data_IF_954852093509
#
_entry.id   IF_954852093509
#
_cell.length_a   1.000
_cell.length_b   1.000
_cell.length_c   1.000
_cell.angle_alpha   90.00
_cell.angle_beta   90.00
_cell.angle_gamma   90.00
#
_symmetry.space_group_name_H-M   'P 1'
#
loop_
_entity.id
_entity.type
_entity.pdbx_description
1 polymer ?
#
# COMPACT_ATOMS: atom_id res chain seq x y z
N UNK A 1 -7.47 42.20 -32.27
CA UNK A 1 -8.71 42.07 -31.95
C UNK A 1 -9.42 41.59 -30.96
N UNK A 2 -9.55 42.87 -29.72
CA UNK A 2 -10.41 42.92 -28.47
C UNK A 2 -11.15 41.34 -27.79
N UNK A 3 -11.09 40.25 -28.26
CA UNK A 3 -11.88 39.23 -28.08
C UNK A 3 -12.64 38.81 -26.44
N UNK A 4 -11.96 40.14 -25.48
CA UNK A 4 -12.54 40.20 -24.02
C UNK A 4 -13.58 41.12 -24.02
N UNK A 5 -13.95 42.17 -25.10
CA UNK A 5 -15.05 43.13 -25.07
C UNK A 5 -16.36 42.41 -24.95
N UNK A 6 -16.86 41.67 -26.09
CA UNK A 6 -17.69 40.88 -25.71
C UNK A 6 -18.17 40.23 -24.37
N UNK A 7 -17.27 40.00 -23.68
CA UNK A 7 -17.25 39.39 -22.20
C UNK A 7 -17.64 40.55 -21.15
N UNK A 8 -18.12 41.90 -21.49
CA UNK A 8 -17.93 43.27 -20.15
C UNK A 8 -19.41 42.67 -19.54
N UNK A 9 -20.33 42.24 -20.71
CA UNK A 9 -21.91 42.20 -20.72
C UNK A 9 -21.99 41.36 -19.25
N UNK A 10 -21.09 39.92 -18.69
CA UNK A 10 -21.39 39.46 -18.06
C UNK A 10 -20.31 40.22 -16.56
N UNK A 11 -21.14 40.22 -15.60
CA UNK A 11 -20.43 40.97 -14.33
C UNK A 11 -19.26 40.05 -13.10
N UNK A 12 -18.11 39.80 -14.32
CA UNK A 12 -16.99 38.98 -14.34
C UNK A 12 -16.29 39.31 -13.56
N UNK A 13 -15.71 38.55 -12.08
CA UNK A 13 -14.62 39.09 -11.43
C UNK A 13 -13.03 39.17 -12.19
N UNK A 14 -12.11 39.61 -12.41
CA UNK A 14 -10.89 39.69 -12.85
C UNK A 14 -10.18 38.33 -13.19
N UNK A 15 -10.66 37.48 -11.59
CA UNK A 15 -9.92 36.13 -11.90
C UNK A 15 -10.42 35.24 -12.41
N UNK A 16 -12.34 35.59 -12.66
CA UNK A 16 -12.85 34.57 -13.05
C UNK A 16 -12.30 34.54 -15.22
N UNK A 17 -12.27 36.41 -15.24
CA UNK A 17 -11.67 36.34 -16.64
C UNK A 17 -10.32 35.77 -17.43
N UNK A 18 -9.32 35.66 -15.86
CA UNK A 18 -8.25 35.16 -16.09
C UNK A 18 -8.45 33.51 -16.45
N UNK A 19 -9.57 33.56 -15.52
CA UNK A 19 -9.72 31.81 -15.29
C UNK A 19 -10.16 31.05 -16.99
N UNK A 20 -10.75 32.08 -17.02
CA UNK A 20 -11.33 31.61 -18.86
C UNK A 20 -10.11 31.97 -19.69
N UNK A 21 -9.54 32.80 -19.71
CA UNK A 21 -8.59 33.31 -20.71
C UNK A 21 -7.17 32.05 -20.55
N UNK A 22 -7.24 31.65 -19.26
CA UNK A 22 -5.95 30.24 -19.74
C UNK A 22 -6.98 29.12 -20.00
N UNK A 23 -8.69 28.62 -20.04
CA UNK A 23 -9.10 27.97 -20.47
C UNK A 23 -8.91 27.87 -21.94
N UNK A 24 -9.11 29.13 -22.90
CA UNK A 24 -9.34 29.12 -23.99
C UNK A 24 -7.73 29.25 -24.89
N UNK A 25 -6.74 30.16 -24.12
CA UNK A 25 -5.76 29.85 -24.85
C UNK A 25 -5.04 28.58 -24.36
N UNK A 26 -5.04 27.42 -23.49
CA UNK A 26 -4.58 26.54 -23.61
C UNK A 26 -5.13 25.25 -23.66
N UNK A 27 -6.49 25.42 -23.82
CA UNK A 27 -7.82 24.25 -23.54
C UNK A 27 -8.47 23.75 -24.71
N UNK A 28 -8.90 24.99 -25.63
CA UNK A 28 -9.67 25.34 -26.81
C UNK A 28 -8.93 24.50 -28.00
N UNK A 29 -9.71 23.69 -28.93
CA UNK A 29 -8.71 22.90 -29.89
C UNK A 29 -9.30 24.08 -31.51
N UNK A 30 -8.48 24.65 -32.07
CA UNK A 30 -8.58 25.75 -32.86
C UNK A 30 -9.43 25.13 -34.00
N UNK A 31 -9.43 23.75 -34.65
CA UNK A 31 -10.27 23.08 -35.04
C UNK A 31 -11.66 22.81 -34.46
N UNK A 32 -11.61 22.50 -33.61
CA UNK A 32 -13.29 22.24 -32.50
C UNK A 32 -13.58 22.76 -31.12
N UNK A 33 -13.81 24.37 -31.65
CA UNK A 33 -14.11 24.87 -30.14
C UNK A 33 -15.22 24.31 -29.08
N UNK A 34 -16.10 23.70 -29.97
CA UNK A 34 -16.97 22.80 -28.64
C UNK A 34 -16.48 21.62 -28.09
N UNK A 35 -15.31 21.02 -28.36
CA UNK A 35 -14.97 19.71 -27.86
C UNK A 35 -14.58 19.87 -26.24
N UNK A 36 -14.50 19.19 -25.82
CA UNK A 36 -14.17 18.92 -24.24
C UNK A 36 -12.35 19.01 -24.01
N UNK A 37 -12.50 20.30 -23.28
CA UNK A 37 -11.22 20.94 -22.88
C UNK A 37 -10.44 19.86 -21.84
N UNK A 38 -9.69 18.81 -22.10
CA UNK A 38 -8.75 18.15 -21.17
C UNK A 38 -7.77 19.15 -20.08
N UNK A 39 -8.15 19.96 -19.03
CA UNK A 39 -6.79 20.24 -18.35
C UNK A 39 -7.11 20.28 -16.97
N UNK A 40 -6.34 19.56 -16.42
CA UNK A 40 -6.21 19.40 -14.86
C UNK A 40 -6.28 20.97 -13.81
N UNK A 41 -6.61 20.69 -13.01
CA UNK A 41 -6.97 21.57 -12.14
C UNK A 41 -5.97 22.68 -11.74
N UNK A 42 -5.29 21.26 -11.17
CA UNK A 42 -3.64 21.65 -10.51
C UNK A 42 -2.82 22.78 -11.83
N UNK A 43 -3.01 22.22 -12.97
CA UNK A 43 -2.28 23.09 -13.98
C UNK A 43 -2.77 24.45 -13.99
N UNK A 44 -4.04 24.75 -13.75
CA UNK A 44 -4.84 26.03 -13.88
C UNK A 44 -4.47 26.54 -12.96
N UNK A 45 -4.63 26.26 -11.72
CA UNK A 45 -4.03 26.68 -10.18
C UNK A 45 -2.77 26.91 -10.53
N UNK A 46 -1.47 26.63 -10.74
CA UNK A 46 0.05 26.68 -11.00
C UNK A 46 0.29 28.07 -12.00
N UNK A 47 -0.53 27.86 -13.24
CA UNK A 47 -0.10 28.49 -14.00
C UNK A 47 -0.76 29.93 -13.86
N UNK A 48 -1.75 30.21 -13.11
CA UNK A 48 -2.43 31.43 -12.75
C UNK A 48 -1.73 31.99 -10.70
N UNK A 49 -1.08 30.71 -10.61
CA UNK A 49 -0.93 31.40 -8.91
C UNK A 49 -1.93 31.18 -8.34
N UNK A 50 -3.11 30.55 -8.38
CA UNK A 50 -4.01 30.27 -7.21
C UNK A 50 -4.00 29.57 -6.70
N UNK A 51 -4.82 29.30 -5.64
CA UNK A 51 -5.06 28.02 -4.99
C UNK A 51 -6.34 26.85 -5.69
N UNK A 52 -5.99 26.30 -5.17
CA UNK A 52 -7.33 24.76 -6.30
C UNK A 52 -8.70 25.38 -5.97
N UNK A 53 -9.02 25.20 -4.49
CA UNK A 53 -10.01 25.58 -4.10
C UNK A 53 -10.36 27.21 -4.81
N UNK A 54 -9.89 28.25 -4.82
CA UNK A 54 -10.27 29.52 -5.63
C UNK A 54 -10.63 29.26 -6.99
N UNK A 55 -9.48 28.39 -8.20
CA UNK A 55 -10.45 28.10 -9.42
C UNK A 55 -11.48 27.33 -9.10
N UNK A 56 -11.83 25.68 -8.29
CA UNK A 56 -12.88 25.66 -8.29
C UNK A 56 -14.44 26.48 -8.09
N UNK A 57 -14.17 27.61 -7.16
CA UNK A 57 -14.80 28.26 -6.65
C UNK A 57 -15.47 29.59 -8.29
N UNK A 58 -14.15 29.64 -9.07
CA UNK A 58 -14.28 30.54 -10.18
C UNK A 58 -14.81 29.54 -11.29
N UNK A 59 -14.69 28.63 -11.42
CA UNK A 59 -14.91 27.61 -12.73
C UNK A 59 -16.80 27.71 -12.35
N UNK A 60 -17.03 27.48 -11.27
CA UNK A 60 -18.14 27.42 -10.70
C UNK A 60 -19.08 28.45 -10.71
N UNK A 61 -18.26 29.41 -10.29
CA UNK A 61 -19.05 30.86 -11.20
C UNK A 61 -19.24 31.23 -12.45
N UNK A 62 -18.56 31.04 -13.67
CA UNK A 62 -18.19 30.77 -14.77
C UNK A 62 -19.45 29.43 -15.51
N UNK A 63 -19.83 28.78 -14.75
CA UNK A 63 -20.66 27.81 -15.29
C UNK A 63 -21.95 28.24 -14.94
N UNK A 64 -22.29 29.47 -13.57
CA UNK A 64 -23.46 29.34 -13.30
C UNK A 64 -23.55 30.84 -14.62
N UNK A 65 -23.15 31.06 -14.86
CA UNK A 65 -23.20 32.40 -16.08
C UNK A 65 -23.35 32.04 -17.25
N UNK A 66 -23.05 30.41 -17.53
CA UNK A 66 -22.91 29.65 -18.89
C UNK A 66 -22.14 29.81 -19.74
N UNK A 67 -20.99 30.03 -19.23
CA UNK A 67 -19.96 30.37 -20.50
C UNK A 67 -19.15 28.99 -20.01
N UNK A 68 -19.55 28.24 -19.37
CA UNK A 68 -19.17 26.95 -19.85
C UNK A 68 -19.61 25.43 -19.09
N UNK A 69 -19.73 24.37 -19.58
CA UNK A 69 -20.11 23.62 -19.12
C UNK A 69 -19.33 22.55 -18.61
N UNK A 70 -19.88 21.15 -17.75
CA UNK A 70 -19.16 20.31 -17.23
C UNK A 70 -20.04 19.12 -17.10
N UNK A 71 -18.70 18.29 -17.54
CA UNK A 71 -19.58 16.81 -17.37
C UNK A 71 -20.27 16.66 -15.66
N UNK A 72 -21.28 16.11 -15.77
CA UNK A 72 -21.61 15.75 -14.41
C UNK A 72 -20.97 14.34 -14.31
N UNK A 73 -20.41 14.24 -12.97
CA UNK A 73 -19.78 13.08 -12.52
C UNK A 73 -20.89 12.07 -12.21
N UNK A 74 -20.59 10.67 -13.11
CA UNK A 74 -21.63 9.47 -12.19
C UNK A 74 -20.55 8.91 -11.00
N UNK A 75 -21.16 8.72 -10.53
CA UNK A 75 -20.53 8.49 -8.79
C UNK A 75 -20.61 6.62 -9.51
N UNK A 76 -19.38 6.51 -9.44
CA UNK A 76 -19.15 4.88 -9.33
C UNK A 76 -18.46 4.67 -8.07
N UNK A 77 -18.96 3.98 -7.38
CA UNK A 77 -18.66 3.42 -6.09
C UNK A 77 -16.69 3.47 -5.68
N UNK A 78 -16.06 3.67 -6.29
CA UNK A 78 -14.98 3.42 -6.15
C UNK A 78 -13.48 4.28 -6.71
N UNK A 79 -13.98 5.24 -7.34
CA UNK A 79 -12.94 6.20 -7.59
C UNK A 79 -13.55 7.62 -7.20
N UNK A 80 -12.84 8.08 -6.12
CA UNK A 80 -12.97 9.56 -5.78
C UNK A 80 -12.95 10.35 -7.56
N UNK A 81 -13.62 11.57 -7.19
CA UNK A 81 -13.71 12.44 -8.34
C UNK A 81 -12.76 12.47 -9.08
N UNK A 82 -11.79 12.28 -10.28
CA UNK A 82 -10.92 12.69 -10.32
C UNK A 82 -10.44 13.28 -11.85
N UNK A 83 -11.53 12.96 -12.75
CA UNK A 83 -11.83 14.12 -13.80
C UNK A 83 -13.04 15.05 -14.22
N UNK A 84 -13.21 15.99 -14.04
CA UNK A 84 -14.17 16.73 -14.77
C UNK A 84 -14.00 17.26 -16.00
N UNK A 85 -14.52 17.21 -17.27
CA UNK A 85 -14.45 17.60 -18.64
C UNK A 85 -14.89 18.66 -18.47
N UNK A 86 -14.35 19.79 -18.99
CA UNK A 86 -14.90 20.88 -19.05
C UNK A 86 -15.03 21.46 -20.60
N UNK A 87 -15.74 22.10 -21.02
CA UNK A 87 -16.33 22.79 -22.74
C UNK A 87 -16.97 24.19 -21.96
N UNK A 88 -16.27 24.98 -23.22
CA UNK A 88 -16.86 26.09 -23.45
C UNK A 88 -18.68 25.78 -23.84
N UNK A 89 -19.64 26.66 -23.51
CA UNK A 89 -21.04 26.59 -23.70
C UNK A 89 -20.97 27.48 -25.56
N UNK A 90 -21.88 27.14 -26.36
CA UNK A 90 -22.15 27.66 -27.58
C UNK A 90 -22.59 29.31 -27.68
N UNK A 91 -22.91 30.00 -26.19
CA UNK A 91 -22.87 31.31 -26.00
C UNK A 91 -21.12 31.72 -25.90
N UNK A 92 -20.38 31.31 -25.35
CA UNK A 92 -19.25 31.92 -25.21
C UNK A 92 -18.77 31.73 -26.23
N UNK A 93 -19.02 30.53 -27.12
CA UNK A 93 -17.96 30.40 -28.15
C UNK A 93 -18.09 31.74 -29.07
N UNK A 94 -19.76 31.86 -29.47
CA UNK A 94 -20.27 33.48 -30.30
C UNK A 94 -19.75 34.35 -29.84
N UNK A 95 -19.94 34.80 -28.84
CA UNK A 95 -19.17 35.49 -27.63
C UNK A 95 -17.31 36.21 -28.16
N UNK A 96 -16.94 34.56 -27.98
CA UNK A 96 -15.75 34.98 -28.26
C UNK A 96 -15.12 35.11 -29.69
N UNK A 97 -15.96 35.05 -30.63
CA UNK A 97 -15.81 34.73 -31.90
C UNK A 97 -14.78 33.80 -32.54
N UNK A 98 -15.26 32.61 -31.19
CA UNK A 98 -14.46 31.10 -31.77
C UNK A 98 -15.61 30.51 -32.68
N UNK A 99 -16.65 30.80 -32.73
CA UNK A 99 -17.35 30.31 -34.39
C UNK A 99 -16.77 30.11 -35.36
N UNK A 100 -15.70 29.48 -36.01
CA UNK A 100 -16.11 29.28 -37.61
C UNK A 100 -17.20 29.60 -38.05
N UNK A 101 -17.32 30.07 -38.73
CA UNK A 101 -18.35 30.12 -39.59
C UNK A 101 -17.76 29.12 -41.09
N UNK A 102 -18.13 28.13 -40.67
CA UNK A 102 -18.14 26.99 -41.51
C UNK A 102 -19.92 27.05 -41.64
N UNK A 103 -19.93 27.80 -42.98
CA UNK A 103 -21.36 27.34 -43.40
C UNK A 103 -21.85 25.93 -43.66
N UNK A 104 -22.42 25.42 -42.37
CA UNK A 104 -22.98 24.38 -42.64
C UNK A 104 -23.14 23.74 -43.81
N UNK A 105 -22.52 22.83 -44.21
CA UNK A 105 -22.94 21.76 -45.20
C UNK A 105 -23.98 21.34 -45.27
N UNK A 106 -25.30 22.19 -45.75
CA UNK A 106 -26.56 21.59 -46.20
C UNK A 106 -26.17 20.90 -47.79
N UNK A 107 -26.47 19.41 -47.13
CA UNK A 107 -26.63 18.27 -48.24
C UNK A 107 -27.60 19.19 -49.06
N UNK A 108 -27.05 20.09 -50.19
CA UNK A 108 -27.86 19.68 -51.85
C UNK A 108 -27.33 19.03 -52.67
N UNK A 109 -28.03 17.90 -53.09
CA UNK A 109 -27.85 17.29 -54.22
C UNK A 109 -28.01 17.67 -55.46
N UNK A 110 -26.88 17.87 -56.38
CA UNK A 110 -27.18 18.23 -57.65
C UNK A 110 -25.76 17.51 -58.17
N UNK A 111 -26.06 16.85 -59.62
CA UNK A 111 -25.95 16.15 -60.49
C UNK A 111 -24.93 16.26 -61.15
N UNK A 112 -23.71 15.41 -61.76
CA UNK A 112 -23.04 15.71 -62.49
C UNK A 112 -23.31 16.14 -63.33
N UNK A 113 -22.08 17.12 -64.76
CA UNK A 113 -21.72 16.17 -65.93
C UNK A 113 -20.25 16.62 -65.57
N UNK A 114 -19.20 16.58 -66.81
CA UNK A 114 -17.86 16.44 -66.97
C UNK A 114 -17.44 17.42 -67.77
N UNK A 115 -16.14 18.08 -67.65
CA UNK A 115 -14.95 18.37 -68.31
C UNK A 115 -14.63 19.14 -69.04
N UNK A 116 -13.39 19.36 -69.57
CA UNK A 116 -12.16 20.59 -69.82
C UNK A 116 -11.96 21.77 -69.38
N UNK A 117 -10.77 21.43 -69.55
CA UNK A 117 -9.20 22.38 -69.72
C UNK A 117 -9.74 23.94 -69.02
N UNK A 118 -8.63 24.39 -68.27
CA UNK A 118 -7.75 25.51 -68.91
C UNK A 118 -6.65 25.42 -67.50
N UNK A 119 -5.39 25.79 -67.93
CA UNK A 119 -4.23 26.27 -67.41
C UNK A 119 -4.02 27.56 -66.53
N UNK A 120 -3.95 27.82 -65.55
CA UNK A 120 -2.94 28.88 -65.33
C UNK A 120 -2.43 28.34 -63.41
N UNK A 121 -0.50 28.86 -63.43
CA UNK A 121 -0.16 28.53 -62.20
C UNK A 121 0.11 29.90 -61.30
N UNK A 122 -0.90 29.38 -60.33
CA UNK A 122 -0.84 31.12 -59.35
C UNK A 122 0.16 30.77 -58.47
N UNK A 123 1.36 32.02 -58.52
CA UNK A 123 2.49 32.32 -58.06
C UNK A 123 2.24 32.14 -56.21
N UNK A 124 3.25 31.82 -56.11
CA UNK A 124 3.91 31.70 -54.61
C UNK A 124 3.40 32.71 -53.45
N UNK A 125 2.86 32.36 -52.34
CA UNK A 125 2.49 33.19 -51.43
C UNK A 125 3.58 31.90 -50.13
N UNK A 126 4.69 32.10 -49.64
CA UNK A 126 5.48 31.22 -48.47
C UNK A 126 4.37 30.88 -47.48
N UNK A 127 4.40 29.36 -48.13
CA UNK A 127 3.96 28.23 -46.81
C UNK A 127 5.03 28.35 -45.48
N UNK A 128 4.52 28.85 -44.61
CA UNK A 128 4.99 28.80 -43.60
C UNK A 128 5.15 27.08 -43.12
N UNK A 129 6.88 27.22 -43.06
CA UNK A 129 6.75 25.61 -42.43
C UNK A 129 6.21 25.22 -41.31
N UNK A 130 5.34 23.81 -41.24
CA UNK A 130 5.00 23.48 -39.65
C UNK A 130 5.94 23.66 -38.34
N UNK A 131 5.99 24.58 -38.22
CA UNK A 131 6.88 24.78 -36.93
C UNK A 131 6.67 23.23 -36.25
N UNK A 132 7.21 22.84 -35.90
CA UNK A 132 8.01 20.88 -35.61
C UNK A 132 8.14 22.08 -33.73
N UNK A 133 6.94 20.81 -33.03
CA UNK A 133 6.73 21.52 -31.79
C UNK A 133 8.09 21.01 -30.94
N UNK A 134 8.72 21.83 -30.52
CA UNK A 134 10.00 21.64 -29.83
C UNK A 134 9.89 21.40 -28.07
N UNK A 135 8.77 20.87 -27.90
CA UNK A 135 8.35 20.39 -26.93
C UNK A 135 8.30 18.68 -26.56
N UNK A 136 9.17 18.17 -27.20
CA UNK A 136 9.14 16.74 -26.49
C UNK A 136 9.54 16.67 -24.94
N UNK A 137 8.22 16.50 -24.03
CA UNK A 137 8.76 16.30 -22.62
C UNK A 137 9.11 15.30 -22.37
N UNK A 138 10.93 15.12 -21.78
CA UNK A 138 11.14 14.14 -21.46
C UNK A 138 10.49 13.37 -20.16
N UNK A 139 10.25 12.18 -20.24
CA UNK A 139 10.07 11.24 -19.10
C UNK A 139 8.89 11.71 -18.43
N UNK A 140 8.04 10.52 -18.60
CA UNK A 140 7.21 10.04 -17.49
C UNK A 140 7.52 10.31 -16.20
N UNK A 141 7.38 11.14 -15.61
CA UNK A 141 7.42 11.35 -13.91
C UNK A 141 5.73 10.74 -13.22
N UNK A 142 5.79 9.51 -13.27
CA UNK A 142 4.75 8.88 -12.28
C UNK A 142 5.29 8.11 -11.57
N UNK A 143 6.49 8.70 -11.07
CA UNK A 143 6.81 8.70 -9.86
C UNK A 143 5.74 8.96 -8.19
N UNK A 144 4.37 8.51 -8.24
CA UNK A 144 3.57 8.54 -7.31
C UNK A 144 3.64 6.94 -6.34
N UNK A 145 4.87 6.93 -5.50
CA UNK A 145 4.79 6.13 -4.73
C UNK A 145 4.37 4.52 -5.13
N UNK A 146 5.25 3.74 -6.14
CA UNK A 146 5.46 2.75 -6.29
C UNK A 146 6.38 1.94 -5.22
N UNK A 147 6.04 1.31 -3.94
CA UNK A 147 7.11 1.06 -3.40
C UNK A 147 7.97 0.14 -3.78
N UNK A 148 9.40 -0.61 -3.56
CA UNK A 148 10.24 -1.35 -4.42
C UNK A 148 10.14 -2.35 -4.30
N UNK A 149 8.78 -2.80 -4.55
CA UNK A 149 8.11 -4.11 -4.14
C UNK A 149 8.25 -4.14 -6.56
N UNK A 150 8.94 -4.98 -6.89
CA UNK A 150 9.23 -5.28 -7.96
C UNK A 150 7.70 -4.93 -9.68
N UNK A 151 8.18 -4.28 -9.68
CA UNK A 151 7.46 -3.25 -11.40
C UNK A 151 6.95 -4.26 -12.06
N UNK A 152 5.97 -4.39 -12.80
CA UNK A 152 5.80 -5.47 -13.24
C UNK A 152 6.26 -5.51 -14.70
N UNK A 153 6.80 -4.60 -15.39
CA UNK A 153 7.76 -4.04 -16.69
C UNK A 153 9.00 -3.54 -16.31
N UNK A 154 9.86 -4.27 -16.61
CA UNK A 154 11.54 -3.75 -16.76
C UNK A 154 11.61 -3.24 -18.18
N UNK A 155 12.62 -2.29 -18.25
CA UNK A 155 12.75 -1.66 -19.85
C UNK A 155 14.15 -2.64 -20.06
N UNK A 156 13.76 -3.02 -21.47
CA UNK A 156 14.76 -3.83 -21.77
C UNK A 156 15.40 -3.43 -23.37
N UNK A 157 16.13 -3.23 -23.53
CA UNK A 157 16.80 -1.75 -24.75
C UNK A 157 15.85 -0.92 -25.16
N UNK A 158 15.34 -0.35 -24.32
CA UNK A 158 14.51 1.06 -24.47
C UNK A 158 13.03 0.66 -24.17
N UNK A 159 12.71 -0.69 -24.29
CA UNK A 159 11.10 -1.24 -24.84
C UNK A 159 10.37 -1.92 -23.40
N UNK A 160 9.58 -1.80 -22.97
CA UNK A 160 8.72 -1.84 -21.65
C UNK A 160 8.48 -3.87 -22.16
N UNK A 161 9.03 -4.44 -21.53
CA UNK A 161 8.78 -5.82 -21.07
C UNK A 161 8.22 -6.61 -19.55
N UNK A 162 7.18 -6.97 -19.77
CA UNK A 162 7.07 -7.59 -18.54
C UNK A 162 8.30 -8.48 -17.49
N UNK A 163 8.24 -8.18 -16.54
CA UNK A 163 9.29 -8.82 -15.59
C UNK A 163 9.40 -10.37 -15.45
N UNK A 164 8.58 -11.08 -15.99
CA UNK A 164 8.26 -12.09 -15.62
C UNK A 164 9.38 -13.11 -17.42
N UNK A 165 9.03 -12.06 -18.02
CA UNK A 165 9.88 -12.36 -19.38
C UNK A 165 11.34 -11.75 -19.97
N UNK A 166 11.03 -10.75 -18.97
CA UNK A 166 12.80 -9.73 -19.37
C UNK A 166 14.27 -11.35 -19.25
N UNK A 167 13.96 -11.92 -18.71
CA UNK A 167 14.93 -13.47 -18.69
C UNK A 167 15.17 -13.70 -20.06
N UNK A 168 13.81 -13.95 -20.84
CA UNK A 168 14.28 -14.98 -22.08
C UNK A 168 15.18 -13.83 -23.00
N UNK A 169 15.17 -12.25 -22.76
CA UNK A 169 15.68 -11.70 -24.02
C UNK A 169 17.23 -11.64 -23.16
N UNK A 170 17.22 -11.27 -21.93
CA UNK A 170 18.72 -10.87 -21.27
C UNK A 170 19.44 -12.45 -21.86
N UNK A 171 18.86 -13.76 -21.11
CA UNK A 171 20.02 -14.88 -21.07
C UNK A 171 19.64 -15.97 -22.24
N UNK A 172 18.57 -15.94 -22.84
CA UNK A 172 17.98 -16.82 -23.69
C UNK A 172 18.41 -15.67 -25.34
N UNK A 173 18.79 -14.85 -25.15
CA UNK A 173 18.95 -14.08 -26.74
C UNK A 173 17.68 -14.32 -27.40
N UNK A 174 16.62 -13.98 -27.08
CA UNK A 174 15.49 -13.99 -27.70
C UNK A 174 15.39 -12.73 -28.37
N UNK A 175 14.99 -12.41 -29.47
CA UNK A 175 14.88 -10.99 -29.37
C UNK A 175 13.01 -10.38 -29.09
N UNK A 176 13.54 -8.78 -28.91
CA UNK A 176 12.34 -8.22 -28.80
C UNK A 176 11.08 -8.20 -29.83
N UNK A 177 11.11 -8.29 -30.88
CA UNK A 177 10.44 -8.48 -31.55
C UNK A 177 10.04 -10.03 -32.04
N UNK A 178 10.66 -11.18 -31.63
CA UNK A 178 10.19 -12.53 -31.29
C UNK A 178 9.31 -12.72 -30.44
N UNK A 179 9.92 -11.96 -28.94
CA UNK A 179 8.91 -12.33 -28.27
C UNK A 179 7.81 -11.26 -28.00
N UNK A 180 7.43 -10.09 -28.50
CA UNK A 180 6.21 -9.39 -28.88
C UNK A 180 5.29 -10.24 -29.99
N UNK A 181 5.60 -10.62 -30.55
CA UNK A 181 4.81 -12.05 -31.44
C UNK A 181 4.63 -12.91 -30.94
N UNK A 182 5.15 -13.97 -30.06
CA UNK A 182 4.68 -14.99 -28.75
C UNK A 182 4.05 -14.11 -28.14
N UNK A 183 4.19 -12.93 -27.27
CA UNK A 183 2.78 -12.19 -26.71
C UNK A 183 1.90 -12.47 -27.74
N UNK A 184 1.89 -11.83 -28.48
CA UNK A 184 0.49 -11.56 -29.78
C UNK A 184 0.16 -13.50 -30.23
N UNK A 185 0.77 -14.01 -30.31
CA UNK A 185 0.09 -15.57 -30.46
C UNK A 185 -0.37 -16.21 -29.46
N UNK A 186 -0.02 -15.84 -28.54
CA UNK A 186 -0.62 -16.60 -27.01
C UNK A 186 -1.93 -15.90 -26.75
N UNK A 187 -2.13 -14.29 -26.64
CA UNK A 187 -3.39 -14.02 -26.71
C UNK A 187 -3.70 -14.59 -27.79
N UNK A 188 -3.64 -14.52 -28.83
CA UNK A 188 -5.07 -15.19 -29.98
C UNK A 188 -5.17 -16.86 -29.88
N UNK A 189 -4.21 -17.58 -29.04
CA UNK A 189 -4.64 -18.86 -28.28
C UNK A 189 -5.47 -19.12 -27.30
N UNK A 190 -5.84 -17.97 -26.52
CA UNK A 190 -6.52 -17.72 -25.53
C UNK A 190 -5.39 -17.66 -24.25
N UNK A 191 -3.81 -17.95 -24.54
CA UNK A 191 -3.39 -18.09 -23.03
C UNK A 191 -2.29 -16.36 -22.80
N UNK A 192 -1.71 -16.89 -21.44
CA UNK A 192 -0.69 -15.35 -21.39
C UNK A 192 0.83 -16.69 -21.28
N UNK A 193 1.40 -15.38 -22.14
CA UNK A 193 3.14 -16.43 -22.45
C UNK A 193 3.66 -16.60 -20.96
N UNK A 194 3.04 -15.38 -20.06
CA UNK A 194 4.51 -16.03 -18.59
C UNK A 194 3.61 -17.36 -18.16
N UNK A 195 2.39 -17.50 -17.99
CA UNK A 195 2.61 -19.15 -17.64
C UNK A 195 2.72 -19.84 -18.20
N UNK A 196 2.68 -20.01 -20.22
CA UNK A 196 4.03 -20.90 -20.32
C UNK A 196 4.70 -21.04 -20.35
N UNK A 197 5.80 -20.36 -20.18
CA UNK A 197 7.12 -19.63 -19.69
C UNK A 197 7.64 -20.57 -18.61
N UNK A 198 6.41 -20.53 -17.37
CA UNK A 198 6.30 -20.93 -15.50
C UNK A 198 6.61 -22.27 -15.90
N UNK A 199 5.76 -22.62 -16.28
CA UNK A 199 5.56 -24.49 -16.94
C UNK A 199 6.89 -24.98 -17.65
N UNK A 200 7.46 -24.14 -18.53
CA UNK A 200 8.86 -24.81 -19.44
C UNK A 200 10.05 -24.29 -19.61
N UNK A 201 10.32 -23.18 -18.18
CA UNK A 201 11.22 -23.01 -17.79
C UNK A 201 12.19 -23.44 -18.09
N UNK A 202 12.78 -24.85 -16.96
CA UNK A 202 13.45 -25.65 -17.38
C UNK A 202 14.48 -26.39 -18.83
N UNK A 203 12.95 -26.86 -19.47
CA UNK A 203 13.38 -26.90 -20.94
C UNK A 203 14.06 -25.58 -21.67
N UNK A 204 13.59 -24.45 -21.40
CA UNK A 204 14.16 -22.85 -21.94
C UNK A 204 15.46 -22.71 -21.84
N UNK A 205 15.68 -23.35 -20.50
CA UNK A 205 17.19 -22.93 -20.45
C UNK A 205 18.47 -23.44 -20.79
N UNK A 206 17.81 -24.98 -21.55
CA UNK A 206 18.66 -24.71 -22.83
C UNK A 206 18.81 -24.49 -23.72
N UNK A 207 17.19 -23.43 -24.42
CA UNK A 207 17.57 -23.43 -25.54
C UNK A 207 17.55 -21.96 -25.93
N UNK A 208 18.46 -21.62 -27.00
CA UNK A 208 18.63 -20.21 -27.11
C UNK A 208 17.85 -19.30 -28.75
N UNK A 209 17.57 -18.03 -28.98
CA UNK A 209 17.36 -17.59 -29.91
C UNK A 209 16.33 -17.83 -30.82
N UNK A 210 16.24 -18.26 -31.91
CA UNK A 210 15.08 -18.95 -32.84
C UNK A 210 14.50 -20.07 -32.37
N UNK A 211 15.98 -21.47 -32.19
CA UNK A 211 15.28 -22.54 -31.44
C UNK A 211 13.74 -22.47 -30.56
N UNK A 212 14.18 -21.27 -29.28
CA UNK A 212 13.52 -20.65 -28.55
C UNK A 212 12.14 -20.40 -28.94
N UNK A 213 12.49 -19.36 -29.93
CA UNK A 213 10.79 -19.08 -30.87
C UNK A 213 10.20 -20.13 -31.38
N UNK A 214 10.91 -20.89 -32.10
CA UNK A 214 10.08 -22.03 -32.74
C UNK A 214 9.33 -23.45 -31.55
N UNK A 215 10.40 -23.27 -30.80
CA UNK A 215 9.55 -24.44 -29.53
C UNK A 215 8.17 -23.60 -28.95
N UNK A 216 8.76 -22.04 -28.62
CA UNK A 216 7.04 -21.60 -28.11
C UNK A 216 6.47 -21.52 -28.91
N UNK A 217 6.44 -21.31 -29.74
CA UNK A 217 5.49 -21.08 -31.31
C UNK A 217 4.86 -22.24 -31.49
N UNK A 218 5.65 -23.74 -31.41
CA UNK A 218 5.12 -25.28 -31.36
C UNK A 218 4.19 -25.33 -29.90
N UNK A 219 4.74 -25.08 -28.97
CA UNK A 219 4.06 -25.51 -27.61
C UNK A 219 2.74 -24.54 -27.81
N UNK A 220 2.30 -22.98 -27.83
CA UNK A 220 1.13 -22.12 -28.02
C UNK A 220 0.06 -22.65 -29.11
N UNK A 221 0.44 -23.85 -29.85
CA UNK A 221 -0.41 -24.64 -30.70
C UNK A 221 -0.90 -25.91 -30.55
N UNK A 222 -0.61 -26.39 -29.30
CA UNK A 222 -1.24 -27.36 -28.61
C UNK A 222 -1.93 -27.03 -27.99
N UNK A 223 -2.97 -27.83 -27.66
CA UNK A 223 -4.19 -27.43 -26.76
C UNK A 223 -4.66 -27.89 -25.19
N UNK A 224 -3.26 -27.48 -24.88
CA UNK A 224 -3.02 -27.88 -23.16
C UNK A 224 -3.17 -26.52 -22.41
N UNK A 225 -3.69 -26.53 -21.50
CA UNK A 225 -4.12 -25.53 -20.60
C UNK A 225 -2.98 -25.47 -19.74
N UNK A 226 -2.08 -24.64 -20.48
CA UNK A 226 -0.96 -23.82 -19.20
C UNK A 226 -1.42 -23.10 -17.97
N UNK A 227 -2.55 -22.82 -18.27
CA UNK A 227 -3.23 -21.72 -16.75
C UNK A 227 -3.26 -22.59 -15.75
N UNK A 228 -3.93 -23.77 -16.11
CA UNK A 228 -3.88 -24.42 -15.10
C UNK A 228 -2.32 -24.87 -14.35
N UNK A 229 -1.74 -25.71 -15.37
CA UNK A 229 -0.39 -25.95 -14.75
C UNK A 229 -0.02 -24.90 -14.23
N UNK A 230 0.70 -24.31 -14.54
CA UNK A 230 1.19 -22.44 -13.86
C UNK A 230 0.84 -22.13 -12.72
N UNK A 231 -0.75 -22.23 -12.27
CA UNK A 231 -1.50 -22.07 -11.24
C UNK A 231 -1.50 -23.19 -9.93
N UNK A 232 -1.15 -24.44 -10.51
CA UNK A 232 -0.97 -25.65 -9.67
C UNK A 232 0.33 -25.39 -9.15
N UNK A 233 1.33 -25.06 -9.84
CA UNK A 233 2.64 -25.20 -9.25
C UNK A 233 2.96 -23.73 -8.52
N UNK A 234 2.70 -22.55 -8.85
CA UNK A 234 2.46 -21.71 -7.81
C UNK A 234 1.78 -22.03 -6.40
N UNK A 235 1.07 -22.67 -6.51
CA UNK A 235 0.04 -22.98 -5.33
C UNK A 235 1.18 -23.44 -4.79
N UNK A 236 1.76 -24.68 -5.14
CA UNK A 236 2.59 -25.82 -4.56
C UNK A 236 3.90 -25.04 -3.81
N UNK A 237 4.42 -24.66 -4.97
CA UNK A 237 5.42 -23.21 -3.81
C UNK A 237 4.95 -22.40 -2.83
N UNK A 238 3.88 -21.60 -3.01
CA UNK A 238 3.00 -20.61 -2.05
C UNK A 238 2.99 -21.40 -0.80
N UNK A 239 2.34 -23.05 -0.81
CA UNK A 239 1.97 -23.60 0.55
C UNK A 239 3.10 -23.99 1.14
N UNK A 240 4.60 -24.31 0.04
CA UNK A 240 5.92 -25.16 0.58
C UNK A 240 6.08 -23.63 1.32
N UNK A 241 6.35 -22.79 0.53
CA UNK A 241 7.33 -21.07 1.56
C UNK A 241 6.69 -21.08 2.88
N UNK A 242 4.93 -21.04 2.61
CA UNK A 242 4.11 -21.11 3.60
C UNK A 242 4.65 -22.20 5.23
N UNK A 243 4.81 -23.53 4.45
CA UNK A 243 4.96 -24.59 5.66
C UNK A 243 6.50 -23.94 6.07
N UNK A 244 7.37 -23.63 5.59
CA UNK A 244 9.00 -23.96 5.44
C UNK A 244 8.40 -22.13 6.65
N UNK A 245 7.91 -21.40 6.58
CA UNK A 245 7.95 -20.36 7.66
C UNK A 245 7.45 -20.42 8.67
N UNK A 246 6.25 -21.06 8.46
CA UNK A 246 5.69 -21.47 10.24
C UNK A 246 6.35 -22.73 10.71
N UNK A 247 7.22 -23.63 10.08
CA UNK A 247 8.19 -24.02 10.69
C UNK A 247 9.51 -23.56 11.19
N UNK A 248 10.18 -22.33 10.54
CA UNK A 248 10.70 -22.34 11.04
C UNK A 248 10.34 -20.97 12.31
N UNK A 249 9.41 -20.25 12.24
CA UNK A 249 9.05 -19.81 13.30
C UNK A 249 8.42 -20.43 14.49
N UNK A 250 8.39 -21.79 14.26
CA UNK A 250 8.23 -23.27 14.90
C UNK A 250 9.17 -23.29 16.23
N UNK A 251 10.70 -23.01 14.89
CA UNK A 251 11.72 -23.80 15.94
C UNK A 251 12.31 -22.87 16.43
N UNK A 252 12.15 -21.63 15.90
CA UNK A 252 12.34 -19.68 16.81
C UNK A 252 11.94 -20.05 18.28
N UNK A 253 10.40 -20.47 18.16
CA UNK A 253 9.38 -20.48 19.46
C UNK A 253 9.74 -21.25 20.60
N UNK A 254 10.46 -22.41 20.03
CA UNK A 254 10.54 -23.63 20.81
C UNK A 254 11.97 -22.92 21.19
N UNK A 255 13.04 -22.38 20.52
CA UNK A 255 14.10 -21.72 21.04
C UNK A 255 14.29 -21.33 21.84
N UNK A 256 13.34 -20.15 21.95
CA UNK A 256 13.14 -18.99 22.91
C UNK A 256 12.30 -19.65 24.28
N UNK A 257 11.33 -20.41 24.60
CA UNK A 257 10.83 -21.08 25.22
C UNK A 257 11.84 -22.35 26.13
N UNK A 258 12.76 -22.42 25.45
CA UNK A 258 13.49 -23.84 25.55
C UNK A 258 14.80 -23.16 26.64
N UNK A 259 14.92 -21.78 26.46
CA UNK A 259 16.32 -20.87 26.64
C UNK A 259 15.35 -20.09 27.86
N UNK A 260 14.34 -19.70 28.00
CA UNK A 260 13.24 -18.74 29.04
C UNK A 260 12.77 -20.09 29.98
N UNK A 261 13.00 -21.35 30.24
CA UNK A 261 12.36 -21.90 31.20
C UNK A 261 13.90 -23.05 31.60
N UNK A 262 14.84 -22.75 31.04
CA UNK A 262 15.72 -23.69 31.96
C UNK A 262 15.77 -23.84 32.66
N UNK A 263 15.90 -25.32 33.76
CA UNK A 263 15.58 -25.55 35.19
C UNK A 263 14.52 -25.01 35.53
N UNK A 264 13.13 -24.77 35.45
CA UNK A 264 12.67 -24.67 36.18
C UNK A 264 11.13 -25.68 35.46
N UNK A 265 10.55 -26.61 37.27
CA UNK A 265 9.73 -27.25 37.23
C UNK A 265 8.69 -26.69 38.21
N UNK A 266 7.48 -26.87 37.66
CA UNK A 266 6.09 -26.88 37.97
C UNK A 266 5.06 -28.18 37.88
N UNK A 267 4.87 -28.04 39.30
CA UNK A 267 3.45 -28.80 39.19
C UNK A 267 2.00 -29.00 39.13
N UNK A 268 1.31 -29.67 37.95
CA UNK A 268 -0.17 -29.43 37.74
C UNK A 268 -0.91 -29.32 39.55
N UNK A 269 -1.70 -29.41 39.41
CA UNK A 269 -2.97 -29.56 40.03
C UNK A 269 -3.34 -30.81 39.83
N UNK A 270 -2.88 -31.43 39.01
CA UNK A 270 -3.40 -32.85 38.74
C UNK A 270 -1.94 -33.64 39.59
N UNK A 271 -1.09 -33.09 40.12
CA UNK A 271 0.32 -33.40 40.38
C UNK A 271 0.97 -34.25 39.77
N UNK A 272 1.29 -33.57 38.03
CA UNK A 272 2.22 -33.89 37.06
C UNK A 272 2.92 -33.16 37.17
N UNK A 273 4.23 -33.86 37.67
CA UNK A 273 5.38 -32.58 37.61
C UNK A 273 5.62 -32.62 35.94
N UNK A 274 6.07 -31.08 35.41
CA UNK A 274 6.69 -30.69 34.20
C UNK A 274 7.93 -29.94 34.40
N UNK A 275 9.27 -30.89 33.84
CA UNK A 275 10.46 -30.14 34.40
C UNK A 275 10.90 -29.84 33.19
N UNK A 276 11.76 -28.79 33.10
CA UNK A 276 12.45 -28.41 31.53
C UNK A 276 14.19 -28.24 31.73
N UNK A 277 14.45 -29.77 31.14
CA UNK A 277 16.34 -29.80 30.96
C UNK A 277 16.89 -29.01 29.83
N UNK A 278 18.21 -29.47 29.89
CA UNK A 278 18.96 -28.64 28.86
C UNK A 278 18.35 -29.22 27.54
N UNK A 279 17.98 -30.16 27.51
CA UNK A 279 17.45 -30.87 25.66
C UNK A 279 16.11 -31.41 25.99
N UNK A 280 15.77 -31.39 26.90
CA UNK A 280 14.47 -32.34 27.07
C UNK A 280 13.14 -31.71 28.06
N UNK A 281 11.54 -32.27 27.95
CA UNK A 281 10.90 -31.71 29.08
C UNK A 281 10.72 -33.00 29.42
N UNK A 282 10.80 -33.28 30.33
CA UNK A 282 10.31 -34.18 31.68
C UNK A 282 9.27 -34.07 31.76
N UNK A 283 8.23 -35.13 31.93
CA UNK A 283 6.59 -35.03 32.50
C UNK A 283 6.62 -36.59 33.21
N UNK A 284 6.53 -36.02 34.65
CA UNK A 284 6.30 -37.24 35.60
C UNK A 284 4.99 -37.34 35.81
N UNK A 285 4.18 -38.06 35.97
CA UNK A 285 3.17 -38.41 36.58
C UNK A 285 2.82 -38.67 37.62
N UNK A 286 1.42 -38.72 38.58
CA UNK A 286 1.30 -38.92 39.93
C UNK A 286 1.65 -40.33 40.28
N UNK A 287 1.35 -41.06 39.33
CA UNK A 287 1.52 -42.82 39.38
C UNK A 287 3.31 -43.05 39.27
N UNK A 288 4.44 -42.28 38.79
CA UNK A 288 5.45 -42.20 38.93
C UNK A 288 5.80 -42.80 37.53
N UNK A 289 4.64 -43.06 36.74
CA UNK A 289 5.66 -42.94 34.63
C UNK A 289 5.93 -41.46 34.84
N UNK A 290 7.48 -41.61 33.89
CA UNK A 290 8.33 -40.85 33.48
C UNK A 290 7.93 -40.70 31.83
N UNK A 291 7.58 -39.35 31.27
CA UNK A 291 8.21 -39.30 29.68
C UNK A 291 9.18 -38.10 29.53
N UNK A 292 10.16 -38.34 28.53
CA UNK A 292 10.89 -37.57 27.90
C UNK A 292 10.50 -37.18 26.78
N UNK A 293 10.25 -35.64 26.69
CA UNK A 293 10.50 -35.18 24.71
C UNK A 293 11.30 -34.33 24.63
N UNK A 294 11.80 -34.35 23.43
CA UNK A 294 12.36 -32.96 22.71
C UNK A 294 12.12 -31.72 22.81
N UNK A 295 12.88 -30.64 23.03
CA UNK A 295 12.30 -29.41 22.65
C UNK A 295 11.19 -28.93 21.40
N UNK A 296 11.77 -29.76 20.65
CA UNK A 296 11.24 -29.98 19.12
C UNK A 296 9.71 -30.47 18.80
N UNK A 297 9.81 -31.19 19.73
CA UNK A 297 8.15 -32.26 19.77
C UNK A 297 7.60 -31.64 20.88
N UNK A 298 7.60 -31.08 22.22
CA UNK A 298 7.45 -30.62 23.53
C UNK A 298 7.25 -29.21 23.15
N UNK A 299 7.04 -28.38 21.86
CA UNK A 299 6.20 -27.08 22.09
C UNK A 299 5.04 -26.99 22.93
N UNK A 300 4.42 -27.99 22.99
CA UNK A 300 2.41 -27.43 23.65
C UNK A 300 3.46 -27.36 25.50
N UNK A 301 4.14 -28.64 25.26
CA UNK A 301 4.65 -28.55 26.92
C UNK A 301 5.20 -27.39 27.57
N UNK A 302 6.02 -27.23 26.44
CA UNK A 302 6.90 -25.60 26.93
C UNK A 302 5.96 -24.57 26.96
N UNK A 303 5.43 -24.48 26.20
CA UNK A 303 3.67 -23.30 26.06
C UNK A 303 2.96 -23.64 27.47
N UNK A 304 2.46 -24.60 28.10
CA UNK A 304 1.96 -24.76 29.07
C UNK A 304 2.79 -24.52 30.29
N UNK A 305 4.19 -24.75 30.51
CA UNK A 305 5.17 -24.87 31.77
C UNK A 305 5.29 -22.88 31.57
N UNK A 306 5.24 -22.24 30.44
CA UNK A 306 5.48 -20.72 30.50
C UNK A 306 3.98 -20.27 31.09
N UNK A 307 3.19 -20.75 30.38
CA UNK A 307 1.74 -20.35 31.32
C UNK A 307 1.28 -20.22 32.70
N UNK A 308 1.99 -21.26 32.97
CA UNK A 308 1.63 -21.92 34.71
C UNK A 308 2.86 -20.85 35.06
N UNK A 309 3.61 -20.70 34.83
CA UNK A 309 5.32 -20.08 35.34
C UNK A 309 4.43 -18.46 35.34
N UNK A 310 3.74 -18.41 34.17
CA UNK A 310 3.36 -16.50 34.33
C UNK A 310 2.33 -16.72 35.54
N UNK A 311 1.18 -17.27 35.95
CA UNK A 311 0.09 -17.25 36.89
C UNK A 311 0.80 -17.38 37.91
N UNK A 312 1.74 -18.44 38.39
CA UNK A 312 2.44 -18.43 39.66
C UNK A 312 2.82 -17.00 39.38
N UNK A 313 3.76 -16.35 38.98
CA UNK A 313 4.18 -14.88 39.28
C UNK A 313 3.20 -13.74 39.60
N UNK A 314 2.15 -14.07 38.50
CA UNK A 314 0.94 -12.82 38.76
C UNK A 314 0.22 -13.25 39.87
N UNK A 315 0.44 -14.46 40.99
CA UNK A 315 -0.39 -14.62 42.06
C UNK A 315 0.47 -13.89 42.97
N UNK A 316 1.83 -14.40 43.11
CA UNK A 316 2.95 -14.04 43.95
C UNK A 316 2.75 -12.27 43.63
N UNK A 317 2.84 -11.43 42.47
CA UNK A 317 2.73 -10.10 42.15
C UNK A 317 1.25 -9.98 43.29
N UNK A 318 0.22 -10.26 43.05
CA UNK A 318 -1.16 -10.18 43.62
C UNK A 318 -0.93 -9.98 45.52
N UNK A 319 -0.41 -11.34 45.81
CA UNK A 319 -0.27 -11.63 47.15
C UNK A 319 1.01 -10.29 47.88
N UNK A 320 1.77 -9.46 46.92
CA UNK A 320 2.26 -8.80 47.19
C UNK A 320 2.14 -7.18 46.92
N UNK A 321 0.93 -7.08 46.50
CA UNK A 321 0.57 -6.00 46.32
C UNK A 321 -1.31 -5.67 47.62
N UNK A 322 -1.35 -7.07 48.13
CA UNK A 322 -2.27 -6.97 49.31
C UNK A 322 -1.77 -5.73 50.36
N UNK A 323 -2.37 -5.09 50.85
CA UNK A 323 -2.31 -3.64 51.31
C UNK A 323 -2.04 -4.74 53.20
N UNK A 324 -0.95 -5.02 53.54
CA UNK A 324 -0.83 -5.75 54.97
C UNK A 324 -2.09 -4.50 56.12
N UNK A 325 -2.69 -5.73 56.64
CA UNK A 325 -3.54 -5.23 57.54
C UNK A 325 -2.54 -4.24 58.23
N UNK A 326 -2.60 -2.78 58.62
CA UNK A 326 -2.10 -1.98 59.66
C UNK A 326 -2.48 -2.35 60.65
N UNK A 327 -1.30 -2.25 61.29
CA UNK A 327 -0.55 -2.99 63.35
C UNK A 327 -1.47 -1.42 64.01
N UNK A 328 -2.51 -2.00 64.36
CA UNK A 328 -2.94 -0.80 64.92
C UNK A 328 -2.02 -0.07 65.96
N UNK A 329 -1.88 1.25 66.04
CA UNK A 329 -1.34 2.08 66.95
C UNK A 329 -1.36 1.49 68.28
N UNK A 330 -0.56 1.65 69.36
CA UNK A 330 -0.60 1.94 71.44
C UNK A 330 -1.51 2.58 71.31
N UNK A 331 -2.94 2.29 71.80
CA UNK A 331 -3.72 3.51 72.32
C UNK A 331 -2.80 4.50 73.53
N UNK A 332 -2.79 5.60 73.74
CA UNK A 332 -2.11 6.63 74.76
C UNK A 332 -2.91 6.20 76.06
N UNK A 333 -2.62 5.49 77.38
CA UNK A 333 -3.27 5.26 78.41
C UNK A 333 -3.35 6.89 79.08
N UNK A 334 -4.29 7.04 79.97
CA UNK A 334 -3.96 8.47 80.44
C UNK A 334 -2.96 8.72 81.59
N UNK A 335 -2.69 9.94 81.82
CA UNK A 335 -1.66 10.64 83.13
C UNK A 335 -2.22 10.08 83.88
N UNK A 336 -2.34 9.82 85.36
CA UNK A 336 -2.68 9.89 86.57
C UNK A 336 -1.96 10.47 87.64
N UNK A 337 -1.73 11.33 87.92
CA UNK A 337 -0.53 12.09 88.99
C UNK A 337 -0.40 11.18 90.12
N UNK A 338 0.98 11.62 91.09
CA UNK A 338 1.21 11.31 92.21
C UNK A 338 2.09 9.72 92.33
N UNK A 339 2.96 9.95 93.01
CA UNK A 339 4.05 10.89 93.64
C UNK A 339 3.94 10.53 94.96
N UNK A 340 4.36 9.20 95.92
CA UNK A 340 4.34 9.53 97.29
C UNK A 340 4.83 7.77 97.61
N UNK A 341 5.24 7.01 97.30
CA UNK A 341 5.40 6.21 98.19
C UNK A 341 6.68 5.74 98.27
N UNK A 342 8.16 6.53 97.99
CA UNK A 342 9.05 5.98 97.78
C UNK A 342 9.45 6.66 99.68
N UNK A 343 9.05 7.70 100.19
CA UNK A 343 9.74 8.35 101.49
C UNK A 343 8.50 7.61 102.74
N UNK A 344 8.05 6.56 102.26
CA UNK A 344 7.36 5.60 103.55
C UNK A 344 8.45 4.32 103.76
N UNK A 345 9.22 4.02 102.46
CA UNK A 345 9.93 3.01 103.01
C UNK A 345 11.49 2.97 103.80
N UNK A 346 11.68 4.25 103.90
CA UNK A 346 13.11 5.07 104.71
C UNK A 346 12.87 5.37 106.10
N UNK A 347 11.75 5.15 106.05
CA UNK A 347 11.20 5.63 108.11
C UNK A 347 10.77 4.25 108.52
N UNK A 348 10.55 2.82 107.97
CA UNK A 348 10.37 1.90 108.62
C UNK A 348 11.94 0.81 108.81
N UNK A 349 12.62 1.46 109.61
CA UNK A 349 13.88 1.44 109.82
C UNK A 349 13.90 -0.51 110.24
N UNK A 350 15.37 -0.69 109.84
CA UNK A 350 15.99 -1.40 110.59
C UNK A 350 15.94 -3.10 111.17
N UNK A 351 16.88 -3.80 111.54
CA UNK A 351 17.35 -4.62 112.54
C UNK A 351 17.77 -5.98 111.18
N UNK A 352 17.69 -7.14 110.92
CA UNK A 352 19.11 -7.13 111.55
C UNK A 352 19.88 -8.15 110.66
N UNK A 353 21.24 -7.91 110.56
CA UNK A 353 22.40 -8.96 110.65
C UNK A 353 22.84 -9.85 109.87
N UNK A 354 23.67 -9.84 109.61
CA UNK A 354 25.07 -10.69 109.61
C UNK A 354 24.61 -12.74 108.98
N UNK A 355 25.51 -13.61 108.56
CA UNK A 355 26.91 -13.52 108.75
C UNK A 355 27.93 -14.33 107.42
N UNK A 356 28.35 -14.46 107.12
CA UNK A 356 29.63 -15.17 106.99
C UNK A 356 29.79 -16.65 106.42
N UNK A 357 30.42 -16.92 105.79
CA UNK A 357 32.06 -17.38 105.58
C UNK A 357 31.99 -18.44 104.31
N UNK A 358 32.83 -18.43 103.57
CA UNK A 358 34.17 -18.99 103.33
C UNK A 358 33.84 -20.46 103.56
N UNK A 359 34.31 -20.84 102.04
CA UNK A 359 34.87 -22.50 101.64
C UNK A 359 34.88 -22.75 100.61
#
# INVERSE_FOLDING_TARGET
MRVYEALHEYALTQTQRQILACLVRNGVKQQDPADWIFMKKVTIAQRLRLSEATVYRCLAALERVGLIEREEQRQTGYTLKVLGRIRLSGQAIRNLGLASVHPSREMVTIERIPDVLDRVPALGLPTLAPVRDVNSPPQQSSSKKQSPGASPFIRVQGKAVPSELAWLVTQNNLSLSGLFHLMKRAKLAGHRLSDVVQVVQDALSKLSGRELFAYLAALLAKRTDFAFVARQRTEEVLIAREAAQNEAARLSRVAELATALRGVSVVRDDGTALSVDEVSVLVIRRDGTSSSATHQRALDSLEEIARLVGEAAERDARRSAEPQPQMSEPRPSPRVFSGGLDTARAILGMRTRRSAATG
#
